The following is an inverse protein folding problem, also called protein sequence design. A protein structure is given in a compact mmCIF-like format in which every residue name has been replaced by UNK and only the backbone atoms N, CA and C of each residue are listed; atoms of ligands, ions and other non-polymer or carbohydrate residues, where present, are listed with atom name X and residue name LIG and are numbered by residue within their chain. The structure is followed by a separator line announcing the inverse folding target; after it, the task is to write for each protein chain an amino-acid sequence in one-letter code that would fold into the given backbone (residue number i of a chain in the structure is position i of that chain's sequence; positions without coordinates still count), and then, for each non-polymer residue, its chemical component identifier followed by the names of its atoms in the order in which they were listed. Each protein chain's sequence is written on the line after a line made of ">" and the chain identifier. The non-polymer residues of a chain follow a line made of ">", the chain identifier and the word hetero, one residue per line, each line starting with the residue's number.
data_IF_660140812383
#
_entry.id   IF_660140812383
#
_cell.length_a   1.000
_cell.length_b   1.000
_cell.length_c   1.000
_cell.angle_alpha   90.00
_cell.angle_beta   90.00
_cell.angle_gamma   90.00
#
_symmetry.space_group_name_H-M   'P 1'
#
loop_
_entity.id
_entity.type
_entity.pdbx_description
1 polymer ?
#
# COMPACT_ATOMS: atom_id res chain seq x y z
N UNK A 1 10.22 -59.33 -16.12
CA UNK A 1 9.56 -58.97 -15.28
C UNK A 1 9.97 -57.18 -14.64
N UNK A 2 9.28 -56.30 -15.59
CA UNK A 2 9.52 -55.11 -14.56
C UNK A 2 8.18 -55.33 -13.49
N UNK A 3 9.02 -54.25 -12.69
CA UNK A 3 8.70 -54.28 -11.10
C UNK A 3 8.09 -53.31 -11.22
N UNK A 4 6.45 -53.22 -11.06
CA UNK A 4 5.55 -51.85 -11.20
C UNK A 4 5.75 -51.42 -9.88
N UNK A 5 6.19 -49.67 -9.92
CA UNK A 5 6.50 -49.07 -9.10
C UNK A 5 5.77 -48.85 -8.35
N UNK A 6 4.95 -48.70 -6.95
CA UNK A 6 4.60 -48.48 -6.33
C UNK A 6 3.72 -47.04 -6.91
N UNK A 7 2.27 -47.02 -6.79
CA UNK A 7 1.04 -45.47 -7.09
C UNK A 7 1.62 -44.75 -5.80
N UNK A 8 2.51 -43.73 -6.06
CA UNK A 8 2.85 -42.24 -5.04
C UNK A 8 1.32 -42.32 -4.73
N UNK A 9 1.03 -42.31 -3.40
CA UNK A 9 -0.14 -41.75 -2.68
C UNK A 9 0.01 -40.00 -2.46
N UNK A 10 -0.51 -39.43 -3.83
CA UNK A 10 -0.82 -37.84 -2.95
C UNK A 10 -1.22 -37.64 -1.69
N UNK A 11 -0.80 -36.97 -1.07
CA UNK A 11 -1.39 -36.91 0.39
C UNK A 11 -2.53 -35.81 0.21
N UNK A 12 -3.34 -35.58 0.89
CA UNK A 12 -4.61 -35.14 1.30
C UNK A 12 -4.46 -33.85 2.04
N UNK A 13 -4.67 -32.97 1.87
CA UNK A 13 -4.79 -31.57 2.98
C UNK A 13 -6.18 -31.26 3.37
N UNK A 14 -5.75 -32.03 5.09
CA UNK A 14 -7.08 -31.69 5.47
C UNK A 14 -6.88 -30.10 6.14
N UNK A 15 -7.41 -29.58 6.93
CA UNK A 15 -7.95 -28.45 7.93
C UNK A 15 -6.70 -28.19 8.64
N UNK A 16 -6.73 -29.57 9.80
CA UNK A 16 -5.21 -29.55 10.20
C UNK A 16 -3.73 -29.18 10.08
N UNK A 17 -3.58 -29.67 8.26
CA UNK A 17 -2.83 -29.74 8.02
C UNK A 17 -2.39 -28.12 7.10
N UNK A 18 -3.76 -27.17 7.01
CA UNK A 18 -3.84 -25.76 6.37
C UNK A 18 -3.47 -25.09 7.84
N UNK A 19 -4.14 -25.40 8.98
CA UNK A 19 -3.89 -24.49 9.91
C UNK A 19 -2.10 -24.56 10.42
N UNK A 20 -1.58 -25.84 10.13
CA UNK A 20 -0.01 -25.72 10.72
C UNK A 20 0.86 -25.35 9.51
N UNK A 21 0.26 -25.13 8.41
CA UNK A 21 1.32 -24.78 7.52
C UNK A 21 0.91 -23.18 7.62
N UNK A 22 -0.10 -23.04 7.67
CA UNK A 22 -0.58 -21.33 7.81
C UNK A 22 0.72 -20.25 9.40
N UNK A 23 0.15 -21.39 10.57
CA UNK A 23 1.35 -20.96 11.52
C UNK A 23 2.40 -20.94 11.52
N UNK A 24 2.84 -21.89 10.34
CA UNK A 24 4.55 -22.08 9.92
C UNK A 24 4.93 -20.88 9.42
N UNK A 25 3.79 -20.53 8.58
CA UNK A 25 4.34 -19.50 7.70
C UNK A 25 4.42 -17.97 8.61
N UNK A 26 3.92 -17.92 9.71
CA UNK A 26 3.09 -16.18 10.29
C UNK A 26 5.41 -16.85 10.93
N UNK A 27 5.34 -17.74 11.55
CA UNK A 27 6.70 -18.12 12.83
C UNK A 27 7.54 -17.98 11.79
N UNK A 28 7.38 -18.10 10.74
CA UNK A 28 9.46 -18.30 10.03
C UNK A 28 9.18 -16.57 9.48
N UNK A 29 7.38 -15.62 9.38
CA UNK A 29 7.40 -14.50 8.96
C UNK A 29 7.51 -14.16 7.39
N UNK A 30 7.70 -15.08 6.34
CA UNK A 30 7.59 -15.35 4.96
C UNK A 30 7.37 -14.15 4.41
N UNK A 31 6.24 -13.07 4.65
CA UNK A 31 5.90 -12.28 3.93
C UNK A 31 6.54 -10.97 4.00
N UNK A 32 7.48 -11.14 5.58
CA UNK A 32 8.55 -9.85 5.43
C UNK A 32 9.93 -9.61 4.82
N UNK A 33 10.01 -10.69 4.24
CA UNK A 33 10.58 -10.80 2.60
C UNK A 33 10.28 -10.13 1.30
N UNK A 34 11.06 -9.88 0.81
CA UNK A 34 10.67 -8.98 -1.09
C UNK A 34 9.86 -10.13 -2.03
N UNK A 35 9.07 -9.96 -2.55
CA UNK A 35 8.42 -11.07 -3.56
C UNK A 35 9.65 -11.08 -4.28
N UNK A 36 9.49 -12.74 -4.60
CA UNK A 36 10.82 -13.65 -5.52
C UNK A 36 12.51 -13.41 -4.95
N UNK A 37 12.71 -12.70 -3.66
CA UNK A 37 14.06 -12.52 -3.24
C UNK A 37 14.07 -13.91 -3.12
N UNK A 38 15.41 -14.54 -3.08
CA UNK A 38 16.28 -16.00 -2.59
C UNK A 38 16.30 -16.10 -1.38
N UNK A 39 15.84 -14.74 -0.34
CA UNK A 39 15.14 -15.48 1.07
C UNK A 39 14.09 -16.05 1.74
N UNK A 40 13.10 -15.51 0.79
CA UNK A 40 11.70 -16.04 0.59
C UNK A 40 11.22 -16.81 0.48
N UNK A 41 12.16 -17.54 -1.15
CA UNK A 41 12.45 -18.72 -1.35
C UNK A 41 13.16 -19.72 -0.58
N UNK A 42 14.40 -19.78 0.10
CA UNK A 42 14.70 -20.18 1.43
C UNK A 42 13.78 -20.39 2.60
N UNK A 43 12.58 -19.31 2.58
CA UNK A 43 11.60 -19.78 3.72
C UNK A 43 10.73 -20.60 3.21
N UNK A 44 10.60 -20.58 2.12
CA UNK A 44 9.32 -21.42 1.66
C UNK A 44 10.54 -22.80 1.24
N UNK A 45 10.84 -23.47 1.60
CA UNK A 45 11.94 -24.82 1.50
C UNK A 45 12.10 -24.79 2.96
N UNK A 46 12.58 -24.09 4.05
CA UNK A 46 12.43 -24.77 5.02
C UNK A 46 11.46 -24.83 5.84
N UNK A 47 10.09 -24.28 5.14
CA UNK A 47 8.72 -24.29 5.67
C UNK A 47 8.23 -25.25 5.13
N UNK A 48 8.73 -26.55 4.27
CA UNK A 48 8.42 -27.54 3.46
C UNK A 48 9.01 -28.60 4.35
N UNK A 49 10.24 -28.90 4.46
CA UNK A 49 11.43 -29.41 5.40
C UNK A 49 10.76 -29.85 6.62
N UNK A 50 9.96 -28.46 7.44
CA UNK A 50 9.83 -28.90 8.90
C UNK A 50 8.23 -29.25 8.69
N UNK A 51 7.54 -29.24 7.45
CA UNK A 51 6.17 -29.86 7.49
C UNK A 51 6.49 -31.25 7.22
N UNK A 52 7.04 -31.83 6.51
CA UNK A 52 7.76 -33.42 6.49
C UNK A 52 8.56 -33.90 7.64
N UNK A 53 9.06 -33.21 8.89
CA UNK A 53 9.51 -33.86 10.28
C UNK A 53 8.16 -34.12 10.78
N UNK A 54 6.97 -33.56 10.73
CA UNK A 54 5.90 -33.52 11.77
C UNK A 54 5.60 -35.01 11.60
N UNK A 55 5.15 -35.64 12.20
CA UNK A 55 4.31 -37.10 12.85
C UNK A 55 3.13 -37.28 12.43
N UNK A 56 2.59 -36.34 13.11
CA UNK A 56 0.90 -36.10 12.92
C UNK A 56 0.33 -34.53 12.85
N UNK A 57 -0.24 -34.39 12.18
CA UNK A 57 -0.59 -35.07 10.91
C UNK A 57 0.46 -35.06 9.86
N UNK A 58 0.59 -36.50 9.05
CA UNK A 58 1.63 -36.74 8.14
C UNK A 58 2.53 -35.75 7.02
N UNK A 59 3.21 -35.24 6.36
CA UNK A 59 3.14 -34.11 5.49
C UNK A 59 3.78 -35.01 4.38
N UNK A 60 3.71 -35.16 3.06
CA UNK A 60 4.57 -36.13 1.88
C UNK A 60 4.77 -34.74 0.88
N UNK A 61 5.10 -33.05 1.54
CA UNK A 61 5.83 -32.58 0.17
C UNK A 61 6.93 -32.54 -0.27
N UNK A 62 6.58 -32.85 -1.75
CA UNK A 62 7.60 -33.15 -2.33
C UNK A 62 9.29 -31.60 -2.38
N UNK A 63 8.55 -30.64 -3.10
CA UNK A 63 9.21 -29.42 -3.33
C UNK A 63 8.14 -28.09 -2.69
N UNK A 64 9.06 -26.97 -2.50
CA UNK A 64 8.60 -25.81 -1.74
C UNK A 64 7.22 -25.07 -2.87
N UNK A 65 7.46 -25.29 -3.78
CA UNK A 65 6.41 -25.26 -4.62
C UNK A 65 5.09 -25.60 -4.52
N UNK A 66 4.69 -26.54 -3.99
CA UNK A 66 3.58 -27.57 -3.19
C UNK A 66 2.82 -26.63 -2.09
N UNK A 67 4.09 -26.12 -1.54
CA UNK A 67 3.65 -25.15 -0.19
C UNK A 67 3.11 -23.60 -0.36
N UNK A 68 3.88 -23.41 -1.73
CA UNK A 68 3.14 -21.73 -2.19
C UNK A 68 1.88 -22.33 -2.69
N UNK A 69 1.84 -22.74 -3.88
CA UNK A 69 0.70 -23.48 -4.60
C UNK A 69 -0.89 -23.48 -3.25
N UNK A 70 -0.20 -24.47 -2.50
CA UNK A 70 -1.26 -24.42 -1.55
C UNK A 70 -1.84 -23.32 -0.42
N UNK A 71 -1.03 -22.06 -0.09
CA UNK A 71 -1.13 -21.10 -0.10
C UNK A 71 -2.22 -20.24 -0.94
N UNK A 72 -1.56 -20.26 -2.27
CA UNK A 72 -2.49 -19.08 -3.27
C UNK A 72 -3.63 -19.63 -2.99
N UNK A 73 -4.09 -20.86 -3.54
CA UNK A 73 -5.64 -22.19 -3.40
C UNK A 73 -6.11 -21.49 -1.75
N UNK A 74 -5.77 -21.48 -0.66
CA UNK A 74 -6.23 -20.85 0.59
C UNK A 74 -6.64 -19.74 0.43
N UNK A 75 -5.58 -18.43 0.06
CA UNK A 75 -5.97 -17.23 -0.02
C UNK A 75 -6.63 -17.03 -1.01
N UNK A 76 -6.77 -17.62 -1.83
CA UNK A 76 -8.16 -17.37 -3.30
C UNK A 76 -8.83 -17.59 -2.57
N UNK A 77 -9.65 -19.19 -2.40
CA UNK A 77 -10.79 -19.51 -2.01
C UNK A 77 -10.87 -18.50 -0.59
N UNK A 78 -10.15 -18.20 0.64
CA UNK A 78 -10.70 -17.20 1.36
C UNK A 78 -11.09 -15.93 0.76
N UNK A 79 -10.41 -15.17 0.33
CA UNK A 79 -10.83 -13.91 -0.61
C UNK A 79 -12.04 -13.68 -1.69
N UNK A 80 -12.27 -15.00 -2.09
CA UNK A 80 -13.28 -15.37 -3.27
C UNK A 80 -14.61 -15.17 -1.97
N UNK A 81 -14.70 -16.04 -0.96
CA UNK A 81 -15.92 -16.37 0.00
C UNK A 81 -16.24 -15.33 0.62
N UNK A 82 -15.08 -14.19 1.72
CA UNK A 82 -15.59 -12.91 1.58
C UNK A 82 -16.36 -11.81 0.92
N UNK A 83 -15.90 -11.69 -0.56
CA UNK A 83 -16.26 -11.06 -1.46
C UNK A 83 -17.63 -11.27 -1.70
N UNK A 84 -18.14 -13.18 -1.98
CA UNK A 84 -19.73 -13.43 -2.19
C UNK A 84 -20.10 -13.20 -1.16
N UNK A 85 -19.68 -13.14 0.59
CA UNK A 85 -20.57 -12.43 1.50
C UNK A 85 -21.27 -11.17 1.27
N UNK A 86 -20.02 -10.10 1.80
CA UNK A 86 -20.15 -8.92 1.32
C UNK A 86 -21.03 -8.29 0.31
N UNK A 87 -21.35 -9.05 -0.85
CA UNK A 87 -21.86 -8.98 -2.00
C UNK A 87 -23.49 -9.11 -1.58
N UNK A 88 -23.89 -10.10 -1.12
CA UNK A 88 -24.89 -11.06 -0.61
C UNK A 88 -25.83 -10.45 0.61
N UNK A 89 -24.83 -10.42 1.60
CA UNK A 89 -25.20 -9.86 2.87
C UNK A 89 -25.19 -8.11 3.23
N UNK A 90 -24.62 -7.42 2.51
CA UNK A 90 -23.97 -6.21 2.83
C UNK A 90 -23.57 -5.98 4.21
N UNK A 91 -23.43 -6.75 4.91
CA UNK A 91 -23.31 -6.83 6.38
C UNK A 91 -22.08 -7.62 6.46
N UNK A 92 -20.72 -7.72 7.30
CA UNK A 92 -19.29 -7.86 7.71
C UNK A 92 -20.05 -9.47 7.80
N UNK A 93 -19.52 -10.64 7.44
CA UNK A 93 -19.59 -11.82 7.89
C UNK A 93 -19.10 -12.36 9.23
N UNK A 94 -20.36 -13.24 9.87
CA UNK A 94 -20.21 -14.05 11.54
C UNK A 94 -18.74 -14.53 11.42
N UNK A 95 -18.38 -15.11 12.86
CA UNK A 95 -17.39 -15.16 13.45
C UNK A 95 -15.99 -16.16 12.27
N UNK A 96 -15.24 -15.45 12.30
CA UNK A 96 -14.04 -16.28 11.64
C UNK A 96 -13.20 -17.56 12.39
N UNK A 97 -13.65 -18.38 11.30
CA UNK A 97 -12.27 -19.58 12.10
C UNK A 97 -10.79 -19.34 12.20
N UNK A 98 -9.90 -20.21 13.43
CA UNK A 98 -8.74 -19.88 13.58
C UNK A 98 -8.47 -20.32 11.95
N UNK A 99 -8.47 -20.75 10.84
CA UNK A 99 -7.92 -20.96 10.16
C UNK A 99 -7.73 -19.56 8.95
N UNK A 100 -9.06 -19.54 9.05
CA UNK A 100 -9.73 -17.87 8.38
C UNK A 100 -8.99 -16.51 9.45
N UNK A 101 -8.85 -16.56 10.09
CA UNK A 101 -7.78 -15.42 11.37
C UNK A 101 -6.53 -15.56 10.08
N UNK A 102 -5.85 -16.73 10.88
CA UNK A 102 -4.87 -17.08 10.00
C UNK A 102 -4.30 -16.63 8.80
N UNK A 103 -5.31 -16.83 7.61
CA UNK A 103 -5.28 -16.61 5.87
C UNK A 103 -5.24 -14.78 5.96
N UNK A 104 -6.36 -14.33 6.84
CA UNK A 104 -6.38 -12.96 6.88
C UNK A 104 -5.17 -11.82 7.45
N UNK A 105 -4.73 -13.01 8.54
CA UNK A 105 -3.31 -11.76 8.61
C UNK A 105 -1.95 -12.21 7.88
N UNK A 106 -2.35 -13.46 7.45
CA UNK A 106 -1.08 -13.63 6.51
C UNK A 106 -1.24 -12.46 5.03
N UNK A 107 -2.11 -12.61 4.74
CA UNK A 107 -2.76 -11.43 3.44
C UNK A 107 -2.54 -10.29 3.73
N UNK A 108 -2.70 -9.46 4.81
CA UNK A 108 -2.57 -8.60 5.11
C UNK A 108 -0.86 -7.92 5.12
N UNK A 109 0.06 -9.01 5.93
CA UNK A 109 1.51 -8.99 6.18
C UNK A 109 1.74 -9.11 5.02
N UNK A 110 1.51 -9.88 3.86
CA UNK A 110 2.05 -9.51 2.22
C UNK A 110 1.23 -8.50 1.35
N UNK A 111 0.14 -7.93 1.77
CA UNK A 111 -0.45 -6.59 1.25
C UNK A 111 0.55 -4.83 2.08
N UNK A 112 0.42 -5.59 3.23
CA UNK A 112 1.52 -4.16 4.05
C UNK A 112 3.13 -4.35 3.16
N UNK A 113 3.81 -5.14 3.10
CA UNK A 113 5.04 -5.25 2.61
C UNK A 113 5.12 -4.70 0.63
N UNK A 114 4.09 -5.33 0.18
CA UNK A 114 3.64 -4.04 -0.95
C UNK A 114 3.65 -3.02 -1.35
N UNK A 115 2.87 -2.49 -0.40
CA UNK A 115 2.66 -1.06 -0.22
C UNK A 115 3.98 -0.57 0.11
N UNK A 116 4.85 -0.60 0.82
CA UNK A 116 6.18 -0.49 1.58
C UNK A 116 6.87 -0.59 0.32
N UNK A 117 6.90 -1.39 0.02
CA UNK A 117 7.66 -1.50 -1.58
C UNK A 117 7.34 -0.44 -2.32
N UNK A 118 6.58 -0.63 -2.79
CA UNK A 118 5.91 0.51 -3.84
C UNK A 118 6.18 2.24 -3.61
N UNK A 119 6.10 2.29 -2.35
CA UNK A 119 6.08 3.50 -1.79
C UNK A 119 8.21 3.82 -1.68
N UNK A 120 8.29 2.85 -1.23
CA UNK A 120 10.20 2.87 -1.70
C UNK A 120 10.50 3.16 -2.91
N UNK A 121 10.24 2.55 -4.06
CA UNK A 121 10.20 2.38 -5.33
C UNK A 121 9.71 3.88 -6.11
N UNK A 122 8.83 4.56 -5.33
CA UNK A 122 7.98 5.91 -5.59
C UNK A 122 9.17 7.11 -5.35
N UNK A 123 9.75 6.63 -3.97
CA UNK A 123 10.80 7.41 -2.98
C UNK A 123 11.95 7.74 -3.85
N UNK A 124 12.48 6.21 -4.31
CA UNK A 124 13.84 6.59 -5.25
C UNK A 124 13.64 6.97 -6.61
N UNK A 125 12.25 6.85 -7.55
CA UNK A 125 12.37 7.63 -8.66
C UNK A 125 12.20 9.18 -8.67
N UNK A 126 11.42 8.97 -7.48
CA UNK A 126 11.41 10.69 -7.55
C UNK A 126 12.95 11.77 -6.97
N UNK A 127 13.50 10.54 -6.10
CA UNK A 127 14.97 11.12 -5.45
C UNK A 127 15.79 10.92 -7.37
N UNK A 128 15.52 10.34 -7.90
CA UNK A 128 16.36 10.23 -9.19
C UNK A 128 16.04 11.17 -10.34
N UNK A 129 14.49 11.97 -10.43
CA UNK A 129 14.46 12.55 -11.05
C UNK A 129 14.71 14.17 -10.73
N UNK A 130 14.97 14.20 -9.26
CA UNK A 130 15.45 15.54 -8.62
C UNK A 130 16.78 15.81 -9.02
N UNK A 131 17.60 14.43 -9.03
CA UNK A 131 18.57 14.45 -9.58
C UNK A 131 19.53 14.81 -10.64
N UNK A 132 18.16 13.82 -12.07
CA UNK A 132 18.78 14.24 -13.17
C UNK A 132 18.45 15.97 -13.62
N UNK A 133 16.99 16.33 -12.97
CA UNK A 133 16.89 17.51 -13.44
C UNK A 133 18.30 18.52 -12.90
N UNK A 134 18.93 18.61 -11.42
CA UNK A 134 19.77 19.32 -11.39
C UNK A 134 21.29 19.18 -12.04
N UNK A 135 21.02 17.81 -12.58
CA UNK A 135 22.65 17.62 -13.20
C UNK A 135 22.01 18.69 -14.53
N UNK A 136 21.10 18.32 -15.61
CA UNK A 136 20.64 18.93 -16.56
C UNK A 136 20.36 20.66 -16.39
N UNK A 137 20.18 20.95 -15.52
CA UNK A 137 20.17 22.55 -15.06
C UNK A 137 21.74 22.96 -15.02
N UNK A 138 22.79 22.38 -14.12
CA UNK A 138 24.17 22.48 -14.01
C UNK A 138 25.06 22.46 -15.70
N UNK A 139 24.27 21.55 -16.65
CA UNK A 139 24.83 21.27 -18.13
C UNK A 139 24.40 22.45 -18.97
N UNK A 140 22.97 22.97 -18.64
CA UNK A 140 22.46 24.75 -19.17
C UNK A 140 23.26 25.47 -18.81
N UNK A 141 23.57 25.87 -17.91
CA UNK A 141 24.45 27.00 -17.00
C UNK A 141 25.38 26.76 -17.59
N UNK A 142 26.53 25.39 -17.46
CA UNK A 142 27.93 25.17 -18.06
C UNK A 142 28.18 25.56 -19.56
N UNK A 143 26.66 24.79 -20.34
CA UNK A 143 26.69 25.50 -21.82
C UNK A 143 26.78 26.94 -22.05
N UNK A 144 26.21 27.75 -21.13
CA UNK A 144 25.94 29.10 -21.48
C UNK A 144 27.27 29.99 -20.88
N UNK A 145 27.80 29.44 -19.98
CA UNK A 145 29.72 29.68 -19.48
C UNK A 145 30.20 29.50 -20.42
N UNK A 146 30.02 28.14 -21.22
CA UNK A 146 31.07 27.70 -22.40
C UNK A 146 30.61 28.73 -23.55
N UNK A 147 29.34 29.37 -23.71
CA UNK A 147 28.99 30.33 -25.07
C UNK A 147 29.63 31.78 -24.69
N UNK A 148 29.64 31.87 -23.32
CA UNK A 148 30.29 33.49 -23.21
C UNK A 148 31.77 33.45 -22.94
N UNK A 149 32.50 32.40 -22.98
CA UNK A 149 33.64 32.54 -22.84
C UNK A 149 34.77 32.65 -24.24
N UNK A 150 34.29 32.58 -25.30
CA UNK A 150 34.70 32.30 -26.60
C UNK A 150 34.67 34.02 -26.93
N UNK A 151 34.41 35.36 -26.40
CA UNK A 151 35.03 36.29 -26.52
C UNK A 151 36.88 36.68 -26.47
N UNK A 152 37.41 36.56 -27.53
CA UNK A 152 38.72 37.12 -27.79
C UNK A 152 38.37 38.60 -27.43
N UNK A 153 39.49 39.26 -26.71
CA UNK A 153 38.97 40.70 -27.23
C UNK A 153 39.64 41.25 -27.90
N UNK A 154 39.50 41.49 -29.42
CA UNK A 154 39.62 41.99 -30.34
C UNK A 154 38.81 42.46 -31.58
N UNK A 155 38.75 43.68 -31.79
CA UNK A 155 37.53 44.31 -32.57
C UNK A 155 37.72 43.92 -33.84
N UNK A 156 36.80 43.41 -34.61
CA UNK A 156 36.74 43.21 -35.75
C UNK A 156 35.31 43.20 -36.91
N UNK A 157 34.54 43.79 -37.06
CA UNK A 157 33.31 43.85 -38.09
C UNK A 157 32.82 42.54 -38.84
N UNK A 158 31.74 42.46 -38.32
CA UNK A 158 30.87 41.98 -39.71
C UNK A 158 29.97 40.65 -39.48
N UNK A 159 28.43 41.16 -39.92
CA UNK A 159 27.76 39.73 -39.93
C UNK A 159 26.11 40.12 -39.41
N UNK A 160 25.26 41.51 -39.87
CA UNK A 160 23.48 41.03 -39.19
C UNK A 160 23.22 39.28 -40.13
N UNK A 161 23.09 38.80 -38.78
CA UNK A 161 22.27 37.69 -38.87
C UNK A 161 21.28 37.87 -38.68
N UNK A 162 20.40 37.75 -39.26
CA UNK A 162 18.35 37.93 -39.31
C UNK A 162 18.02 37.00 -37.99
N UNK A 163 17.19 37.58 -37.69
CA UNK A 163 16.51 37.34 -35.97
C UNK A 163 15.73 37.03 -36.67
N UNK A 164 14.67 36.04 -37.04
CA UNK A 164 13.48 35.69 -37.51
C UNK A 164 12.69 34.89 -36.22
N UNK A 165 13.50 33.73 -35.77
CA UNK A 165 12.65 32.72 -34.60
C UNK A 165 13.32 33.17 -32.96
N UNK A 166 13.53 34.27 -32.79
CA UNK A 166 13.48 34.84 -31.52
C UNK A 166 12.15 35.37 -30.55
N UNK A 167 10.97 35.66 -31.31
CA UNK A 167 9.91 36.21 -30.80
C UNK A 167 9.22 34.74 -30.30
N UNK A 168 8.82 33.88 -31.14
CA UNK A 168 8.57 32.24 -30.94
C UNK A 168 8.80 31.64 -29.74
N UNK A 169 10.20 31.63 -29.70
CA UNK A 169 10.57 30.92 -28.25
C UNK A 169 10.27 32.18 -26.93
N UNK A 170 10.28 33.29 -27.25
CA UNK A 170 10.08 33.74 -25.88
C UNK A 170 8.70 34.07 -25.28
N UNK A 171 7.57 34.06 -26.84
CA UNK A 171 6.29 34.10 -26.50
C UNK A 171 5.98 32.11 -25.29
N UNK A 172 6.49 31.49 -26.40
CA UNK A 172 6.45 29.93 -25.45
C UNK A 172 7.21 30.12 -23.66
N UNK A 173 7.89 30.59 -24.06
CA UNK A 173 8.51 31.00 -22.29
C UNK A 173 7.64 31.79 -21.48
N UNK A 174 6.96 32.47 -21.90
CA UNK A 174 6.08 33.19 -21.18
C UNK A 174 4.91 32.91 -21.04
N UNK A 175 4.33 32.25 -21.74
CA UNK A 175 3.24 31.09 -21.69
C UNK A 175 3.63 30.22 -20.91
N UNK A 176 4.22 29.28 -20.81
CA UNK A 176 4.94 28.46 -20.11
C UNK A 176 5.15 28.89 -18.39
N UNK A 177 5.52 30.01 -18.34
CA UNK A 177 5.61 30.61 -17.07
C UNK A 177 4.03 31.25 -16.55
N UNK A 178 3.48 31.64 -17.44
CA UNK A 178 1.81 32.00 -17.46
C UNK A 178 1.25 30.51 -16.39
N UNK A 179 1.33 29.29 -17.13
CA UNK A 179 0.94 28.12 -17.41
C UNK A 179 1.01 27.26 -16.08
N UNK A 180 2.72 27.62 -15.51
CA UNK A 180 3.31 27.29 -14.39
C UNK A 180 2.72 28.02 -13.26
N UNK A 181 2.45 29.06 -13.10
CA UNK A 181 2.34 30.19 -12.66
C UNK A 181 0.21 29.75 -11.72
N UNK A 182 -0.19 29.50 -12.63
CA UNK A 182 -2.48 29.23 -12.55
C UNK A 182 -1.80 27.83 -12.13
N UNK A 183 -1.24 27.33 -12.68
CA UNK A 183 -1.17 25.57 -11.88
C UNK A 183 -0.60 25.74 -10.88
N UNK A 184 0.24 26.38 -10.12
CA UNK A 184 0.66 26.65 -8.63
C UNK A 184 -0.55 27.53 -7.73
N UNK A 185 -1.19 27.98 -8.42
CA UNK A 185 -2.70 29.12 -7.54
C UNK A 185 -3.58 27.30 -7.48
N UNK A 186 -4.24 27.20 -8.37
CA UNK A 186 -5.20 26.29 -8.36
C UNK A 186 -4.59 25.16 -6.96
N UNK A 187 -3.54 24.39 -6.92
CA UNK A 187 -2.93 23.50 -6.46
C UNK A 187 -2.53 24.01 -4.76
N UNK A 188 -2.69 25.34 -4.56
CA UNK A 188 -2.50 26.04 -3.81
C UNK A 188 -4.41 26.47 -2.95
N UNK A 189 -5.12 26.65 -3.84
CA UNK A 189 -6.35 26.60 -3.40
C UNK A 189 -7.14 25.07 -3.12
N UNK A 190 -6.84 24.20 -3.94
CA UNK A 190 -7.46 22.45 -3.57
C UNK A 190 -6.85 22.65 -2.39
N UNK A 191 -5.63 23.01 -1.81
CA UNK A 191 -5.17 22.45 -0.65
C UNK A 191 -5.71 23.06 0.47
N UNK A 192 -5.99 24.77 0.05
CA UNK A 192 -6.61 25.11 1.10
C UNK A 192 -8.16 24.89 1.16
N UNK A 193 -9.22 24.58 0.48
CA UNK A 193 -10.93 23.64 0.43
C UNK A 193 -10.29 22.30 1.22
N UNK A 194 -9.63 21.81 1.08
CA UNK A 194 -8.97 20.19 1.76
C UNK A 194 -8.74 20.17 3.06
N UNK A 195 -8.17 21.65 3.52
CA UNK A 195 -8.12 21.49 4.77
C UNK A 195 -9.44 22.26 5.42
N UNK A 196 -10.06 23.34 4.85
CA UNK A 196 -11.38 23.75 5.12
C UNK A 196 -12.57 22.33 5.29
N UNK A 197 -12.53 21.52 4.48
CA UNK A 197 -13.48 20.51 4.29
C UNK A 197 -12.95 19.58 5.46
N UNK A 198 -11.77 19.25 6.24
CA UNK A 198 -11.01 18.51 6.97
C UNK A 198 -11.41 19.73 8.17
N UNK A 199 -11.51 20.72 8.43
CA UNK A 199 -11.80 21.29 9.82
C UNK A 199 -13.42 21.33 9.64
N UNK A 200 -14.59 21.45 8.78
CA UNK A 200 -15.87 21.11 8.23
C UNK A 200 -16.06 19.55 8.99
N UNK A 201 -15.43 18.84 8.88
CA UNK A 201 -15.78 17.54 9.42
C UNK A 201 -14.99 16.91 10.67
N UNK A 202 -14.21 17.51 11.12
CA UNK A 202 -14.20 18.02 12.71
C UNK A 202 -15.14 18.41 13.26
N UNK A 203 -15.43 19.40 13.08
CA UNK A 203 -16.23 20.18 13.70
C UNK A 203 -17.64 19.57 13.61
N UNK A 204 -17.72 18.85 12.75
CA UNK A 204 -19.31 17.62 12.81
C UNK A 204 -19.16 16.78 13.69
N UNK A 205 -18.20 15.94 13.91
CA UNK A 205 -17.49 15.03 14.76
C UNK A 205 -17.82 15.25 15.96
N UNK A 206 -16.88 16.61 16.36
CA UNK A 206 -17.36 17.22 17.71
C UNK A 206 -18.69 17.33 18.06
N UNK A 207 -19.25 17.99 17.10
CA UNK A 207 -21.52 18.72 17.70
C UNK A 207 -21.51 17.11 17.33
N UNK A 208 -21.62 16.02 17.27
CA UNK A 208 -21.90 14.77 17.16
C UNK A 208 -21.94 14.08 18.88
N UNK A 209 -20.38 14.04 18.85
CA UNK A 209 -19.55 13.85 20.33
C UNK A 209 -20.56 14.86 20.97
N UNK A 210 -21.04 15.83 21.31
CA UNK A 210 -21.29 16.88 22.10
C UNK A 210 -23.42 16.31 22.39
N UNK A 211 -23.72 15.83 20.79
CA UNK A 211 -25.44 15.80 21.32
C UNK A 211 -25.76 14.12 22.24
N UNK A 212 -24.56 13.47 21.64
CA UNK A 212 -24.57 12.53 22.55
C UNK A 212 -24.13 12.35 24.03
N UNK A 213 -23.59 12.77 24.17
CA UNK A 213 -22.88 13.42 25.73
C UNK A 213 -24.21 14.17 26.45
N UNK A 214 -24.65 15.34 25.96
CA UNK A 214 -25.78 15.33 26.35
C UNK A 214 -27.60 14.95 26.44
N UNK A 215 -27.23 14.08 25.37
CA UNK A 215 -28.65 12.84 25.40
C UNK A 215 -28.14 11.75 26.62
N UNK A 216 -27.17 11.75 26.64
CA UNK A 216 -26.51 10.14 27.91
C UNK A 216 -26.86 11.37 28.93
N UNK A 217 -26.62 12.55 29.30
CA UNK A 217 -27.26 12.98 31.00
C UNK A 217 -28.27 13.49 30.92
N UNK A 218 -29.56 13.63 30.02
CA UNK A 218 -30.36 13.49 30.05
C UNK A 218 -31.07 12.11 30.62
N UNK A 219 -30.93 10.94 29.86
CA UNK A 219 -30.91 9.27 29.92
C UNK A 219 -31.00 9.29 31.27
N UNK A 220 -29.74 10.10 31.73
CA UNK A 220 -29.21 9.32 33.48
C UNK A 220 -30.25 10.66 34.22
N UNK A 221 -30.51 11.81 34.10
CA UNK A 221 -31.51 12.16 34.50
C UNK A 221 -32.41 12.03 34.36
N UNK A 222 -32.94 11.51 33.60
CA UNK A 222 -34.53 10.98 33.72
C UNK A 222 -34.95 9.64 34.78
N UNK A 223 -33.42 8.90 34.63
CA UNK A 223 -33.30 7.90 34.80
C UNK A 223 -33.60 7.85 36.83
N UNK A 224 -32.84 8.44 37.18
CA UNK A 224 -32.77 9.49 38.46
C UNK A 224 -34.30 9.99 39.02
N UNK A 225 -34.61 10.70 38.25
CA UNK A 225 -36.33 11.21 38.41
C UNK A 225 -36.60 9.96 38.31
N UNK A 226 -37.33 8.72 37.84
CA UNK A 226 -37.54 7.44 38.24
C UNK A 226 -37.40 7.14 39.76
N UNK A 227 -36.09 6.67 39.55
CA UNK A 227 -35.74 6.51 41.03
C UNK A 227 -36.30 7.04 42.27
N UNK A 228 -36.14 8.17 41.78
CA UNK A 228 -36.52 8.99 43.09
C UNK A 228 -38.27 8.82 43.19
N UNK A 229 -39.01 8.79 42.22
CA UNK A 229 -40.49 8.13 41.86
C UNK A 229 -40.99 6.98 42.60
N UNK A 230 -39.96 6.20 42.36
CA UNK A 230 -40.25 4.78 42.91
C UNK A 230 -39.75 4.58 44.19
N UNK A 231 -39.12 5.12 44.58
CA UNK A 231 -38.21 4.97 46.23
C UNK A 231 -38.63 6.06 47.31
N UNK A 232 -39.03 6.79 46.68
CA UNK A 232 -39.47 8.38 47.38
C UNK A 232 -40.74 8.97 47.44
N UNK A 233 -41.77 7.93 48.50
CA UNK A 233 -42.83 8.47 49.31
C UNK A 233 -42.69 7.97 50.47
N UNK A 234 -42.30 8.67 51.38
CA UNK A 234 -42.65 8.19 53.18
C UNK A 234 -42.53 10.21 53.56
#
# INVERSE_FOLDING_TARGET
>A
MAAKQPKQTVMEWSEEHDIILLREMISREIFSFKKGSPDRGKTWESIQEFLNQMENPKFHIKEKRGVRDKWNILQGKFLKRMREEEAASGIECEELSEKDTLIEELSERERSFQVKEKNTANDKEAAESVRRKAMERMKDSKRKTSQDSDLDPGLAAGGKKSRKTAPEVVDFLKEKAKCEQTQRQQEMELRRKELEENAKQQRRVLEVMQRQSEAQQQINQALLVLIQKAFGTV
#
